data_IF_681344748750
#
_entry.id   IF_681344748750
#
_cell.length_a   1.000
_cell.length_b   1.000
_cell.length_c   1.000
_cell.angle_alpha   90.00
_cell.angle_beta   90.00
_cell.angle_gamma   90.00
#
_symmetry.space_group_name_H-M   'P 1'
#
loop_
_entity.id
_entity.type
_entity.pdbx_description
1 polymer ?
#
# COMPACT_ATOMS: atom_id res chain seq x y z
N UNK A 1 5.10 -49.63 40.13
CA UNK A 1 4.58 -49.15 38.29
C UNK A 1 4.98 -47.91 38.04
N UNK A 2 5.98 -48.72 37.22
CA UNK A 2 6.54 -47.72 35.93
C UNK A 2 6.23 -46.78 34.96
N UNK A 3 6.33 -45.72 35.50
CA UNK A 3 5.41 -44.64 34.67
C UNK A 3 6.15 -44.13 33.53
N UNK A 4 6.04 -44.74 32.23
CA UNK A 4 6.52 -44.57 31.01
C UNK A 4 6.08 -42.65 30.84
N UNK A 5 7.59 -42.20 31.27
CA UNK A 5 6.99 -40.76 31.00
C UNK A 5 7.24 -40.45 29.89
N UNK A 6 5.95 -40.02 28.73
CA UNK A 6 5.95 -39.87 27.66
C UNK A 6 6.94 -38.66 27.08
N UNK A 7 7.85 -38.99 25.95
CA UNK A 7 9.08 -38.03 25.84
C UNK A 7 7.79 -36.65 25.44
N UNK A 8 8.39 -35.62 26.03
CA UNK A 8 7.41 -34.08 25.80
C UNK A 8 7.99 -34.06 24.55
N UNK A 9 7.60 -33.75 23.27
CA UNK A 9 8.14 -33.49 22.26
C UNK A 9 8.25 -31.70 22.03
N UNK A 10 9.51 -31.08 22.57
CA UNK A 10 9.91 -29.88 22.70
C UNK A 10 9.58 -29.36 20.97
N UNK A 11 8.44 -28.66 21.21
CA UNK A 11 8.20 -27.42 20.23
C UNK A 11 9.49 -27.02 19.70
N UNK A 12 10.13 -26.96 18.44
CA UNK A 12 10.87 -26.02 17.82
C UNK A 12 10.34 -25.30 16.98
N UNK A 13 10.74 -23.77 17.32
CA UNK A 13 9.95 -22.39 16.24
C UNK A 13 10.78 -23.02 15.12
N UNK A 14 9.84 -22.67 13.97
CA UNK A 14 10.23 -22.89 12.08
C UNK A 14 12.02 -21.37 12.09
N UNK A 15 11.80 -20.38 12.82
CA UNK A 15 12.51 -19.19 12.97
C UNK A 15 13.73 -19.51 13.76
N UNK A 16 14.49 -19.59 13.40
CA UNK A 16 16.22 -18.77 14.35
C UNK A 16 15.82 -17.64 15.25
N UNK A 17 16.71 -17.82 16.14
CA UNK A 17 16.04 -16.35 17.32
C UNK A 17 16.59 -15.13 16.41
N UNK A 18 17.76 -14.77 15.51
CA UNK A 18 18.17 -13.75 14.60
C UNK A 18 17.13 -13.54 13.89
N UNK A 19 16.45 -14.42 13.12
CA UNK A 19 15.16 -14.29 12.35
C UNK A 19 13.95 -14.04 12.67
N UNK A 20 14.12 -14.06 14.24
CA UNK A 20 12.57 -13.71 15.06
C UNK A 20 12.72 -12.23 15.04
N UNK A 21 13.88 -12.12 15.39
CA UNK A 21 14.44 -10.66 15.97
C UNK A 21 13.86 -9.77 14.38
N UNK A 22 14.83 -10.20 13.47
CA UNK A 22 14.53 -9.37 12.29
C UNK A 22 12.81 -8.85 11.98
N UNK A 23 12.21 -10.51 12.04
CA UNK A 23 11.07 -10.26 11.91
C UNK A 23 10.16 -9.16 12.99
N UNK A 24 10.42 -9.03 14.36
CA UNK A 24 9.95 -8.76 15.08
C UNK A 24 10.51 -6.83 14.96
N UNK A 25 11.33 -6.39 14.55
CA UNK A 25 12.03 -5.30 13.97
C UNK A 25 10.94 -4.97 12.97
N UNK A 26 10.71 -5.67 11.66
CA UNK A 26 9.88 -5.28 10.66
C UNK A 26 8.35 -5.04 10.90
N UNK A 27 7.85 -5.90 12.02
CA UNK A 27 6.40 -5.90 12.56
C UNK A 27 6.74 -4.18 13.08
N UNK A 28 7.54 -4.00 14.44
CA UNK A 28 7.36 -2.68 14.50
C UNK A 28 7.10 -1.57 13.92
N UNK A 29 7.64 -1.51 12.72
CA UNK A 29 8.15 -0.27 11.91
C UNK A 29 6.95 -0.82 11.00
N UNK A 30 5.84 -1.80 11.16
CA UNK A 30 4.35 -1.69 10.18
C UNK A 30 3.73 -1.23 11.19
N UNK A 31 2.90 0.30 10.02
CA UNK A 31 1.82 0.76 10.48
C UNK A 31 0.77 0.44 9.58
N UNK A 32 -0.53 0.05 10.04
CA UNK A 32 -1.74 -0.42 9.34
C UNK A 32 -2.13 1.19 8.17
N UNK A 33 -2.41 0.11 6.84
CA UNK A 33 -2.45 1.10 6.19
C UNK A 33 -4.68 2.47 6.30
N UNK A 34 -3.70 3.70 6.13
CA UNK A 34 -4.86 4.73 6.78
C UNK A 34 -5.46 4.96 5.07
N UNK A 35 -6.43 4.66 5.23
CA UNK A 35 -7.60 4.88 4.11
C UNK A 35 -8.05 6.55 4.25
N UNK A 36 -8.06 7.01 5.63
CA UNK A 36 -8.44 8.54 5.72
C UNK A 36 -7.19 9.17 5.05
N UNK A 37 -5.70 9.24 5.17
CA UNK A 37 -4.86 9.92 4.92
C UNK A 37 -5.04 9.83 3.24
N UNK A 38 -4.99 8.38 2.87
CA UNK A 38 -5.13 8.32 1.13
C UNK A 38 -6.17 9.55 0.52
N UNK A 39 -7.51 9.21 0.82
CA UNK A 39 -8.37 10.01 0.86
C UNK A 39 -8.29 11.66 0.92
N UNK A 40 -7.73 11.75 1.81
CA UNK A 40 -7.33 13.12 1.76
C UNK A 40 -5.95 14.01 1.05
N UNK A 41 -5.04 13.33 1.01
CA UNK A 41 -4.38 12.99 -0.27
C UNK A 41 -4.75 13.10 -1.55
N UNK A 42 -5.67 12.47 -1.81
CA UNK A 42 -6.27 12.39 -3.24
C UNK A 42 -7.38 13.79 -3.26
N UNK A 43 -8.10 13.82 -2.31
CA UNK A 43 -8.76 15.52 -2.11
C UNK A 43 -8.09 16.28 -2.24
N UNK A 44 -6.87 16.92 -1.98
CA UNK A 44 -5.78 17.49 -1.69
C UNK A 44 -5.47 17.59 -2.83
N UNK A 45 -4.90 16.54 -4.56
CA UNK A 45 -5.03 16.58 -5.45
C UNK A 45 -5.63 16.68 -6.55
N UNK A 46 -6.92 16.32 -6.52
CA UNK A 46 -8.00 16.61 -7.19
C UNK A 46 -9.02 17.83 -7.19
N UNK A 47 -8.29 18.80 -6.01
CA UNK A 47 -8.96 20.39 -5.72
C UNK A 47 -8.99 20.72 -6.90
N UNK A 48 -9.82 22.29 -7.56
CA UNK A 48 -9.62 23.08 -8.51
C UNK A 48 -8.18 23.47 -8.43
N UNK A 49 -8.12 24.03 -7.22
CA UNK A 49 -6.90 24.97 -6.80
C UNK A 49 -5.79 23.68 -6.76
N UNK A 50 -4.57 23.81 -7.48
CA UNK A 50 -3.78 23.12 -7.66
C UNK A 50 -2.73 23.65 -6.53
N UNK A 51 -2.40 22.33 -6.20
CA UNK A 51 -0.97 22.68 -4.68
C UNK A 51 0.14 23.35 -5.24
N UNK A 52 0.57 23.98 -3.94
CA UNK A 52 1.88 24.38 -4.48
C UNK A 52 3.26 23.96 -5.05
N UNK A 53 4.18 24.49 -5.55
CA UNK A 53 5.38 23.33 -6.41
C UNK A 53 5.70 22.28 -5.13
N UNK A 54 5.99 23.30 -3.36
CA UNK A 54 6.23 21.96 -2.26
C UNK A 54 5.76 21.12 -2.14
N UNK A 55 4.46 21.99 -2.32
CA UNK A 55 3.02 20.59 -1.77
C UNK A 55 3.36 19.57 -3.05
N UNK A 56 3.21 20.08 -4.41
CA UNK A 56 3.47 18.29 -5.26
C UNK A 56 4.45 17.88 -5.05
N UNK A 57 6.15 18.26 -4.88
CA UNK A 57 6.14 17.33 -4.62
C UNK A 57 6.26 16.23 -3.09
N UNK A 58 6.31 16.64 -2.26
CA UNK A 58 5.75 16.06 -1.29
C UNK A 58 4.46 14.81 -1.06
N UNK A 59 3.40 15.80 -2.02
CA UNK A 59 1.78 14.97 -2.48
C UNK A 59 2.03 13.75 -3.33
N UNK A 60 3.05 13.98 -4.38
CA UNK A 60 3.67 13.05 -4.84
C UNK A 60 4.22 11.89 -4.60
N UNK A 61 5.17 11.72 -3.69
CA UNK A 61 5.86 11.09 -2.54
C UNK A 61 5.13 10.61 -1.98
N UNK A 62 4.00 11.22 -1.09
CA UNK A 62 2.79 10.21 -0.22
C UNK A 62 1.93 9.38 -0.99
N UNK A 63 1.60 10.00 -2.33
CA UNK A 63 0.17 9.21 -2.88
C UNK A 63 1.45 8.05 -3.86
N UNK A 64 2.46 7.76 -4.00
CA UNK A 64 3.22 7.08 -4.65
C UNK A 64 3.94 5.89 -3.16
N UNK A 65 3.35 5.89 -1.77
CA UNK A 65 4.02 5.35 -1.37
C UNK A 65 2.66 4.92 -0.76
N UNK A 66 0.87 5.62 -0.83
CA UNK A 66 0.08 5.07 -0.96
C UNK A 66 -0.13 4.21 -1.92
N UNK A 67 0.13 4.03 -3.34
CA UNK A 67 -0.09 3.50 -4.12
C UNK A 67 0.62 2.35 -4.18
N UNK A 68 1.93 2.22 -3.47
CA UNK A 68 3.15 0.82 -3.37
C UNK A 68 1.90 0.08 -2.22
N UNK A 69 1.61 0.86 -1.35
CA UNK A 69 0.83 -0.27 0.03
C UNK A 69 -0.79 -0.82 -0.63
N UNK A 70 -1.06 -0.11 -1.57
CA UNK A 70 -2.06 -0.80 -2.12
C UNK A 70 -1.94 -1.96 -2.94
N UNK A 71 -1.00 -1.76 -3.80
CA UNK A 71 -0.66 -2.30 -4.42
C UNK A 71 -0.14 -4.22 -3.68
N UNK A 72 0.55 -3.85 -2.87
CA UNK A 72 1.31 -4.84 -2.21
C UNK A 72 0.09 -5.82 -1.28
N UNK A 73 -1.37 -4.69 -1.05
CA UNK A 73 -2.24 -5.78 -0.31
C UNK A 73 -3.16 -5.92 -1.45
N UNK A 74 -3.40 -5.79 -2.61
CA UNK A 74 -4.07 -6.56 -3.85
C UNK A 74 -3.17 -7.26 -4.30
N UNK A 75 -2.16 -7.87 -3.93
CA UNK A 75 -1.14 -8.86 -4.51
C UNK A 75 -1.46 -10.13 -3.30
N UNK A 76 -1.27 -9.40 -2.25
CA UNK A 76 -1.30 -10.44 -1.01
C UNK A 76 -3.14 -11.15 -1.18
N UNK A 77 -3.59 -10.14 -1.56
CA UNK A 77 -5.23 -10.86 -1.55
C UNK A 77 -5.63 -11.32 -2.52
N UNK A 78 -4.59 -11.69 -3.42
CA UNK A 78 -5.25 -11.98 -4.60
C UNK A 78 -6.05 -11.47 -5.54
N UNK A 79 -6.01 -9.91 -5.75
CA UNK A 79 -6.95 -9.24 -6.40
C UNK A 79 -6.83 -8.95 -7.68
N UNK A 80 -5.96 -9.32 -8.09
CA UNK A 80 -5.10 -9.93 -9.86
C UNK A 80 -6.29 -10.44 -10.51
N UNK A 81 -7.00 -11.39 -9.48
CA UNK A 81 -7.86 -12.34 -10.21
C UNK A 81 -9.28 -11.61 -10.98
N UNK A 82 -9.17 -10.27 -10.29
CA UNK A 82 -10.09 -9.12 -11.07
C UNK A 82 -9.74 -8.79 -11.88
N UNK A 83 -10.26 -8.59 -13.23
CA UNK A 83 -9.51 -8.11 -14.39
C UNK A 83 -9.54 -6.15 -13.89
N UNK A 84 -10.35 -5.48 -13.60
CA UNK A 84 -10.34 -4.21 -13.10
C UNK A 84 -8.89 -4.25 -12.08
N UNK A 85 -8.97 -4.74 -11.33
CA UNK A 85 -8.17 -4.36 -10.27
C UNK A 85 -6.71 -4.80 -10.53
N UNK A 86 -6.68 -6.17 -11.76
CA UNK A 86 -5.34 -6.39 -12.46
C UNK A 86 -4.64 -4.78 -13.36
N UNK A 87 -5.46 -4.45 -13.91
CA UNK A 87 -5.47 -3.19 -14.80
C UNK A 87 -5.19 -2.06 -13.93
N UNK A 88 -5.50 -1.85 -12.73
CA UNK A 88 -5.16 -0.76 -11.97
C UNK A 88 -3.44 -0.96 -11.28
N UNK A 89 -3.50 -1.73 -11.07
CA UNK A 89 -2.50 -2.65 -10.76
C UNK A 89 -1.17 -1.99 -11.26
N UNK A 90 -1.23 -2.70 -12.64
CA UNK A 90 -0.50 -2.23 -13.68
C UNK A 90 -0.31 -0.60 -14.10
N UNK A 91 -1.18 0.12 -14.17
CA UNK A 91 -1.07 1.37 -14.19
C UNK A 91 -0.69 1.98 -12.67
N UNK A 92 -0.91 1.71 -11.76
CA UNK A 92 0.01 2.06 -10.49
C UNK A 92 1.49 2.03 -10.63
N UNK A 93 1.85 0.75 -11.09
CA UNK A 93 2.86 0.25 -11.42
C UNK A 93 4.15 1.10 -12.36
N UNK A 94 3.12 1.26 -13.12
CA UNK A 94 3.76 2.68 -14.01
C UNK A 94 4.07 3.87 -13.99
N UNK A 95 3.11 4.05 -13.41
CA UNK A 95 3.40 5.78 -12.63
C UNK A 95 4.08 5.44 -11.29
N UNK A 96 4.48 4.77 -10.60
CA UNK A 96 5.34 4.61 -9.72
C UNK A 96 6.82 4.28 -10.32
N UNK A 97 6.87 3.99 -11.60
CA UNK A 97 8.33 3.47 -12.34
C UNK A 97 8.38 5.36 -13.05
N UNK A 98 7.49 6.00 -13.07
CA UNK A 98 8.06 7.63 -14.19
C UNK A 98 8.15 8.39 -13.04
N UNK A 99 9.23 8.91 -12.98
CA UNK A 99 9.43 10.17 -11.95
C UNK A 99 8.68 11.12 -12.54
N UNK A 100 8.43 11.76 -11.37
CA UNK A 100 7.57 13.69 -11.69
C UNK A 100 8.46 14.52 -12.34
N UNK A 101 7.90 15.01 -13.08
CA UNK A 101 8.27 16.32 -14.38
C UNK A 101 8.62 17.33 -14.03
N UNK A 102 9.83 17.89 -13.98
CA UNK A 102 10.05 19.06 -13.68
C UNK A 102 9.14 20.21 -13.90
N UNK A 103 8.73 20.21 -15.17
CA UNK A 103 7.54 21.05 -15.61
C UNK A 103 6.54 21.38 -14.67
N UNK A 104 5.67 22.34 -14.12
CA UNK A 104 4.64 22.69 -13.28
C UNK A 104 3.16 21.97 -13.94
N UNK A 105 3.20 21.99 -14.84
CA UNK A 105 1.65 21.51 -15.64
C UNK A 105 1.77 19.92 -15.89
N UNK A 106 3.31 19.23 -16.46
CA UNK A 106 2.93 17.86 -16.59
C UNK A 106 2.97 17.34 -14.80
N UNK A 107 4.00 18.17 -14.12
CA UNK A 107 3.91 17.42 -12.74
C UNK A 107 2.43 17.36 -12.07
N UNK A 108 1.46 18.51 -11.90
CA UNK A 108 0.04 18.54 -11.70
C UNK A 108 -0.27 17.46 -12.47
N UNK A 109 -0.40 17.41 -13.70
CA UNK A 109 -1.04 16.27 -14.28
C UNK A 109 -0.50 14.85 -14.03
N UNK A 110 0.71 14.81 -14.03
CA UNK A 110 1.53 13.37 -12.88
C UNK A 110 0.74 13.11 -11.90
N UNK A 111 0.71 14.09 -11.05
CA UNK A 111 -0.26 14.28 -9.59
C UNK A 111 -1.57 13.47 -9.52
N UNK A 112 -2.26 14.57 -10.52
CA UNK A 112 -3.66 13.78 -11.11
C UNK A 112 -3.79 12.30 -10.93
N UNK A 113 -2.91 12.10 -11.79
CA UNK A 113 -2.82 10.52 -12.63
C UNK A 113 -2.85 9.74 -11.47
N UNK A 114 -1.85 10.03 -10.64
CA UNK A 114 -1.58 9.66 -9.42
C UNK A 114 -3.07 9.39 -8.39
N UNK A 115 -3.38 10.60 -8.23
CA UNK A 115 -4.58 10.38 -7.23
C UNK A 115 -5.57 9.68 -7.64
N UNK A 116 -6.19 9.85 -8.84
CA UNK A 116 -7.09 8.96 -9.77
C UNK A 116 -6.68 7.44 -9.54
N UNK A 117 -5.58 7.39 -9.72
CA UNK A 117 -5.02 5.63 -9.93
C UNK A 117 -5.24 4.84 -8.00
N UNK A 118 -5.35 5.83 -7.51
CA UNK A 118 -4.78 5.39 -6.06
C UNK A 118 -6.54 5.26 -5.16
N UNK A 119 -7.12 6.55 -5.73
CA UNK A 119 -8.61 6.49 -5.27
C UNK A 119 -9.17 5.22 -5.99
N UNK A 120 -9.60 5.02 -7.36
CA UNK A 120 -10.00 3.89 -8.11
C UNK A 120 -9.14 2.34 -7.99
N UNK A 121 -7.98 2.66 -7.10
CA UNK A 121 -7.41 1.19 -7.02
C UNK A 121 -8.20 1.25 -5.75
N UNK A 122 -7.87 1.94 -4.68
CA UNK A 122 -8.44 2.07 -2.98
C UNK A 122 -10.22 1.71 -3.32
N UNK A 123 -11.11 2.03 -4.21
CA UNK A 123 -12.23 1.86 -4.11
C UNK A 123 -12.73 0.27 -4.83
N UNK A 124 -11.90 0.05 -5.91
CA UNK A 124 -11.94 -1.24 -6.34
C UNK A 124 -11.80 -2.43 -5.14
N UNK A 125 -10.39 -2.25 -4.68
CA UNK A 125 -10.09 -3.25 -3.92
C UNK A 125 -11.04 -3.10 -2.50
N UNK A 126 -12.15 -2.49 -2.20
CA UNK A 126 -12.99 -2.07 -1.06
C UNK A 126 -14.22 -2.57 -1.71
N UNK A 127 -14.69 -2.30 -2.58
CA UNK A 127 -15.71 -3.40 -3.60
C UNK A 127 -15.61 -4.87 -3.65
N UNK A 128 -14.39 -5.20 -3.67
CA UNK A 128 -14.05 -6.90 -3.98
C UNK A 128 -13.31 -7.10 -2.63
N UNK A 129 -14.05 -6.26 -1.39
CA UNK A 129 -13.57 -6.93 -0.04
C UNK A 129 -12.14 -7.33 0.05
N UNK A 130 -11.10 -6.90 -0.27
CA UNK A 130 -9.85 -6.93 -0.48
C UNK A 130 -9.10 -5.62 1.33
N UNK A 131 -9.86 -4.74 1.06
CA UNK A 131 -10.20 -3.38 2.07
C UNK A 131 -11.38 -3.19 3.19
N UNK A 132 -11.35 -2.80 3.77
CA UNK A 132 -12.81 -2.04 4.93
C UNK A 132 -12.91 -0.82 4.37
N UNK A 133 -14.20 -0.27 4.20
CA UNK A 133 -14.56 0.90 4.31
C UNK A 133 -13.71 1.93 5.17
N UNK A 134 -13.80 2.93 4.66
CA UNK A 134 -12.70 3.76 5.64
C UNK A 134 -13.86 4.73 6.40
N UNK A 135 -13.75 4.47 7.63
CA UNK A 135 -15.13 4.90 8.78
C UNK A 135 -14.62 6.32 8.83
#
# INVERSE_FOLDING_TARGET
VTGTARPVHRWVPPLSGTELVTVLDRLRGWSPFDGCLLLDDVAAVLDDVPPSEEDTAQLAERLSEHLTRLVTIAVASEAEQDPTAAQLILRARTLHADPLPCGRQEAIAHLRRLGWTANELHDRLTAIRCLKEAA
#
